data_IF_066876869895
#
_entry.id   IF_066876869895
#
_cell.length_a   1.000
_cell.length_b   1.000
_cell.length_c   1.000
_cell.angle_alpha   90.00
_cell.angle_beta   90.00
_cell.angle_gamma   90.00
#
_symmetry.space_group_name_H-M   'P 1'
#
loop_
_entity.id
_entity.type
_entity.pdbx_description
1 polymer ?
#
# COMPACT_ATOMS: atom_id res chain seq x y z
N UNK A 1 0.29 19.63 -15.89
CA UNK A 1 1.38 20.65 -15.97
C UNK A 1 1.10 21.03 -17.43
N UNK A 2 1.26 20.39 -18.17
CA UNK A 2 1.07 21.14 -19.93
C UNK A 2 -0.10 21.92 -20.55
N UNK A 3 -1.38 20.99 -19.83
CA UNK A 3 -2.65 21.41 -19.63
C UNK A 3 -2.96 23.26 -19.18
N UNK A 4 -2.33 23.32 -17.89
CA UNK A 4 -2.39 24.58 -16.94
C UNK A 4 -1.63 25.55 -17.65
N UNK A 5 -0.68 25.15 -18.68
CA UNK A 5 0.00 26.54 -19.41
C UNK A 5 -0.35 26.73 -20.36
N UNK A 6 -1.25 25.77 -20.93
CA UNK A 6 -2.07 25.97 -21.88
C UNK A 6 -3.55 27.39 -21.85
N UNK A 7 -4.12 26.99 -20.56
CA UNK A 7 -5.32 27.54 -19.73
C UNK A 7 -4.78 28.72 -19.66
N UNK A 8 -3.38 29.07 -18.74
CA UNK A 8 -2.98 30.26 -18.64
C UNK A 8 -2.46 30.92 -19.85
N UNK A 9 -1.77 30.52 -20.70
CA UNK A 9 -1.57 31.68 -22.26
C UNK A 9 -2.89 31.68 -23.47
N UNK A 10 -3.39 31.11 -22.94
CA UNK A 10 -5.13 31.57 -23.36
C UNK A 10 -6.39 31.87 -22.66
N UNK A 11 -5.70 32.89 -21.40
CA UNK A 11 -6.58 33.38 -20.69
C UNK A 11 -6.66 34.87 -21.13
N UNK A 12 -5.59 34.81 -21.92
CA UNK A 12 -5.19 36.36 -22.03
C UNK A 12 -5.26 37.27 -23.27
N UNK A 13 -5.99 36.34 -24.18
CA UNK A 13 -6.39 36.86 -25.60
C UNK A 13 -7.76 37.25 -26.35
N UNK A 14 -8.78 36.43 -26.07
CA UNK A 14 -10.20 36.76 -26.33
C UNK A 14 -11.16 36.21 -25.15
N UNK A 15 -12.32 36.75 -25.49
CA UNK A 15 -13.45 36.16 -24.17
C UNK A 15 -13.87 35.18 -25.42
N UNK A 16 -14.14 35.09 -26.54
CA UNK A 16 -14.97 34.60 -27.15
C UNK A 16 -14.06 32.85 -27.30
N UNK A 17 -12.88 32.88 -27.83
CA UNK A 17 -11.64 32.30 -27.11
C UNK A 17 -11.88 31.23 -25.65
N UNK A 18 -11.96 32.28 -24.84
CA UNK A 18 -12.07 31.75 -23.51
C UNK A 18 -13.03 30.85 -22.96
N UNK A 19 -14.45 31.06 -23.31
CA UNK A 19 -15.87 30.61 -23.21
C UNK A 19 -15.50 29.05 -24.25
N UNK A 20 -14.76 29.19 -25.41
CA UNK A 20 -14.57 27.36 -26.19
C UNK A 20 -13.68 26.82 -25.13
N UNK A 21 -12.47 27.21 -24.79
CA UNK A 21 -11.90 26.63 -24.14
C UNK A 21 -12.27 25.99 -23.00
N UNK A 22 -13.15 26.77 -21.95
CA UNK A 22 -13.50 26.30 -20.77
C UNK A 22 -15.02 24.88 -20.71
N UNK A 23 -15.34 25.10 -22.48
CA UNK A 23 -16.36 24.28 -22.82
C UNK A 23 -15.63 23.12 -23.57
N UNK A 24 -14.24 23.43 -24.24
CA UNK A 24 -13.82 21.81 -24.08
C UNK A 24 -13.21 21.36 -23.28
N UNK A 25 -12.39 21.96 -21.90
CA UNK A 25 -11.88 21.33 -20.91
C UNK A 25 -13.27 20.77 -19.91
N UNK A 26 -14.46 20.97 -19.78
CA UNK A 26 -15.55 20.51 -19.60
C UNK A 26 -15.52 19.37 -20.28
N UNK A 27 -15.38 19.25 -21.14
CA UNK A 27 -16.09 17.95 -22.31
C UNK A 27 -14.22 16.87 -21.82
N UNK A 28 -13.80 17.43 -22.22
CA UNK A 28 -12.34 16.62 -21.51
C UNK A 28 -12.14 16.03 -20.15
N UNK A 29 -13.00 16.54 -18.80
CA UNK A 29 -12.84 16.56 -17.37
C UNK A 29 -14.19 14.90 -17.55
N UNK A 30 -15.52 15.64 -18.44
CA UNK A 30 -16.20 14.13 -18.38
C UNK A 30 -16.19 13.07 -18.68
N UNK A 31 -15.50 13.22 -20.14
CA UNK A 31 -14.83 11.79 -20.53
C UNK A 31 -14.13 10.87 -19.68
N UNK A 32 -12.62 12.00 -19.15
CA UNK A 32 -11.63 11.29 -18.01
C UNK A 32 -12.72 10.52 -16.82
N UNK A 33 -13.85 11.44 -16.34
CA UNK A 33 -14.23 10.90 -15.46
C UNK A 33 -15.36 9.25 -15.75
N UNK A 34 -16.01 9.41 -17.18
CA UNK A 34 -16.43 8.73 -17.23
C UNK A 34 -15.48 7.45 -17.98
N UNK A 35 -14.40 7.41 -18.45
CA UNK A 35 -13.11 6.77 -18.30
C UNK A 35 -12.96 6.17 -16.98
N UNK A 36 -12.68 7.07 -15.96
CA UNK A 36 -11.99 6.17 -14.50
C UNK A 36 -13.64 5.46 -14.45
N UNK A 37 -14.61 5.69 -14.27
CA UNK A 37 -15.77 4.60 -14.29
C UNK A 37 -15.68 3.90 -14.73
N UNK A 38 -15.44 3.40 -16.15
CA UNK A 38 -15.40 2.30 -16.75
C UNK A 38 -13.59 1.83 -16.27
N UNK A 39 -12.85 2.11 -15.93
CA UNK A 39 -11.49 1.47 -15.36
C UNK A 39 -12.11 0.92 -14.41
N UNK A 40 -12.49 1.66 -13.14
CA UNK A 40 -12.99 1.26 -11.68
C UNK A 40 -13.85 -0.03 -11.84
N UNK A 41 -14.80 -0.10 -13.11
CA UNK A 41 -15.73 -1.49 -13.30
C UNK A 41 -15.18 -2.37 -13.65
N UNK A 42 -13.99 -2.47 -14.84
CA UNK A 42 -13.51 -3.45 -15.18
C UNK A 42 -12.33 -3.79 -14.24
N UNK A 43 -11.34 -2.67 -14.00
CA UNK A 43 -10.49 -3.46 -12.87
C UNK A 43 -10.23 -3.45 -11.55
N UNK A 44 -11.19 -2.28 -11.07
CA UNK A 44 -12.10 -2.57 -9.58
C UNK A 44 -11.02 -4.20 -8.83
N UNK A 45 -11.78 -5.52 -9.71
CA UNK A 45 -11.15 -6.15 -9.04
C UNK A 45 -9.87 -6.99 -8.85
N UNK A 46 -9.35 -6.60 -10.18
CA UNK A 46 -8.18 -7.20 -10.14
C UNK A 46 -7.06 -5.93 -9.38
N UNK A 47 -7.72 -5.13 -9.33
CA UNK A 47 -6.99 -3.86 -8.37
C UNK A 47 -6.70 -4.46 -6.82
N UNK A 48 -7.47 -5.04 -6.60
CA UNK A 48 -8.05 -5.54 -5.14
C UNK A 48 -7.48 -6.45 -5.22
N UNK A 49 -7.07 -7.73 -5.76
CA UNK A 49 -7.00 -8.88 -5.67
C UNK A 49 -5.52 -9.07 -5.62
N UNK A 50 -4.62 -7.47 -6.41
CA UNK A 50 -3.35 -7.39 -7.07
C UNK A 50 -2.65 -6.78 -5.25
N UNK A 51 -3.38 -5.79 -4.98
CA UNK A 51 -3.54 -5.35 -3.07
C UNK A 51 -3.82 -6.12 -2.22
N UNK A 52 -4.43 -7.28 -2.49
CA UNK A 52 -4.06 -8.16 -1.81
C UNK A 52 -2.99 -9.15 -1.50
N UNK A 53 -2.81 -10.00 -2.69
CA UNK A 53 -1.61 -10.79 -3.22
C UNK A 53 -0.50 -9.60 -2.56
N UNK A 54 -0.57 -8.28 -2.94
CA UNK A 54 0.51 -7.38 -2.61
C UNK A 54 0.80 -7.74 -0.97
N UNK A 55 -0.27 -7.26 -0.22
CA UNK A 55 0.26 -6.99 1.53
C UNK A 55 0.73 -8.85 2.33
N UNK A 56 0.04 -9.39 1.54
CA UNK A 56 0.22 -11.08 1.71
C UNK A 56 1.96 -11.57 1.94
N UNK A 57 2.44 -10.59 0.34
CA UNK A 57 4.01 -10.83 0.05
C UNK A 57 4.98 -10.03 1.07
N UNK A 58 4.17 -8.67 1.16
CA UNK A 58 4.77 -7.71 2.04
C UNK A 58 4.96 -8.04 2.96
N UNK A 59 4.07 -8.92 3.94
CA UNK A 59 3.73 -9.95 5.39
C UNK A 59 5.26 -11.10 5.42
N UNK A 60 5.35 -11.85 4.39
CA UNK A 60 5.83 -12.92 4.10
C UNK A 60 7.06 -12.50 3.43
N UNK A 61 7.60 -12.28 2.96
CA UNK A 61 9.08 -12.12 2.14
C UNK A 61 9.95 -11.36 3.54
N UNK A 62 9.35 -10.70 4.33
CA UNK A 62 10.21 -9.61 5.15
C UNK A 62 10.25 -10.75 6.55
N UNK A 63 9.31 -11.11 6.77
CA UNK A 63 9.10 -11.99 8.23
C UNK A 63 10.34 -13.18 7.59
N UNK A 64 10.34 -14.12 6.72
CA UNK A 64 11.61 -14.71 6.15
C UNK A 64 12.44 -14.33 6.29
N UNK A 65 12.69 -13.04 5.90
CA UNK A 65 14.46 -12.15 5.65
C UNK A 65 15.06 -12.29 7.28
N UNK A 66 13.86 -11.63 8.11
CA UNK A 66 14.07 -10.92 9.85
C UNK A 66 14.72 -12.22 10.37
N UNK A 67 14.01 -13.79 10.13
CA UNK A 67 14.49 -14.84 10.82
C UNK A 67 15.66 -15.47 10.96
N UNK A 68 15.72 -15.04 9.36
CA UNK A 68 16.99 -15.82 8.71
C UNK A 68 18.03 -14.84 8.43
N UNK A 69 17.94 -13.57 9.02
CA UNK A 69 19.42 -12.94 9.37
C UNK A 69 20.52 -13.04 10.23
N UNK A 70 20.14 -14.15 10.91
CA UNK A 70 20.85 -14.71 11.87
C UNK A 70 22.35 -15.41 11.24
N UNK A 71 22.56 -15.44 10.28
CA UNK A 71 24.06 -15.50 9.72
C UNK A 71 24.37 -17.19 9.28
N UNK A 72 23.27 -17.86 9.01
CA UNK A 72 22.84 -19.35 8.53
C UNK A 72 22.67 -19.30 7.11
N UNK A 73 22.29 -18.67 6.08
CA UNK A 73 22.74 -18.33 4.65
C UNK A 73 23.36 -17.91 3.51
N UNK A 74 23.25 -18.08 2.69
CA UNK A 74 23.46 -17.57 1.45
C UNK A 74 23.44 -16.33 1.26
N UNK A 75 24.63 -15.14 0.98
CA UNK A 75 23.83 -13.74 0.52
C UNK A 75 22.78 -13.61 -0.23
N UNK A 76 23.19 -14.43 -0.96
CA UNK A 76 22.46 -14.69 -2.75
C UNK A 76 20.55 -15.13 -1.95
N UNK A 77 20.84 -15.63 -1.33
CA UNK A 77 19.43 -16.12 -0.84
C UNK A 77 18.61 -14.63 -0.03
N UNK A 78 19.57 -13.84 0.76
CA UNK A 78 18.83 -11.87 1.21
C UNK A 78 18.79 -11.29 0.47
N UNK A 79 19.46 -11.23 -0.63
CA UNK A 79 19.63 -10.29 -1.57
C UNK A 79 18.03 -10.84 -3.10
N UNK A 80 18.42 -11.68 -3.10
CA UNK A 80 17.16 -12.42 -3.76
C UNK A 80 15.88 -11.54 -2.95
N UNK A 81 15.38 -11.84 -1.89
CA UNK A 81 14.47 -11.34 -0.67
C UNK A 81 14.37 -9.94 -0.77
N UNK A 82 15.35 -9.63 -0.95
CA UNK A 82 15.35 -7.83 -0.55
C UNK A 82 14.75 -7.12 -2.19
N UNK A 83 15.47 -7.93 -3.18
CA UNK A 83 14.77 -7.78 -4.36
C UNK A 83 13.40 -7.68 -4.88
N UNK A 84 13.03 -9.09 -4.09
CA UNK A 84 11.18 -8.94 -3.77
C UNK A 84 10.62 -8.61 -3.33
N UNK A 85 11.21 -7.92 -2.19
CA UNK A 85 10.55 -6.88 -1.20
C UNK A 85 10.40 -5.49 -2.44
N UNK A 86 11.09 -5.22 -2.99
CA UNK A 86 11.57 -3.92 -3.65
C UNK A 86 10.71 -3.94 -4.61
N UNK A 87 10.43 -5.17 -5.46
CA UNK A 87 9.63 -5.26 -6.69
C UNK A 87 7.69 -5.19 -6.21
N UNK A 88 7.57 -5.78 -4.84
CA UNK A 88 6.20 -5.66 -4.64
C UNK A 88 5.74 -4.06 -3.87
N UNK A 89 6.98 -3.42 -3.16
CA UNK A 89 6.41 -2.22 -2.96
C UNK A 89 6.57 -1.48 -4.40
N UNK A 90 7.74 -1.85 -5.47
CA UNK A 90 7.56 -0.83 -6.84
C UNK A 90 5.99 -1.34 -7.48
N UNK A 91 5.67 -2.47 -7.46
CA UNK A 91 4.01 -2.47 -8.40
C UNK A 91 2.71 -2.11 -7.43
N UNK A 92 2.75 -1.83 -5.92
CA UNK A 92 2.29 -1.13 -5.40
C UNK A 92 1.61 0.12 -5.54
N UNK A 93 3.10 0.94 -5.99
CA UNK A 93 3.44 2.62 -6.23
C UNK A 93 2.67 2.63 -7.86
N UNK A 94 3.46 1.42 -8.61
CA UNK A 94 2.81 1.93 -10.21
C UNK A 94 1.06 2.43 -10.54
N UNK A 95 0.72 1.05 -9.44
CA UNK A 95 -1.07 1.35 -9.11
C UNK A 95 -1.27 2.90 -8.45
N UNK A 96 -0.59 3.01 -7.92
CA UNK A 96 -0.97 4.46 -6.80
C UNK A 96 -0.93 5.77 -7.64
N UNK A 97 0.53 5.21 -7.56
CA UNK A 97 1.04 6.88 -8.50
C UNK A 97 0.44 7.76 -9.56
N UNK A 98 -0.51 7.13 -10.73
CA UNK A 98 -0.91 7.79 -11.43
C UNK A 98 -2.24 8.05 -11.30
N UNK A 99 -2.88 6.99 -10.20
CA UNK A 99 -4.27 7.96 -9.88
C UNK A 99 -4.05 8.81 -8.71
N UNK A 100 -3.31 8.24 -8.20
CA UNK A 100 -3.18 9.71 -7.32
C UNK A 100 -2.29 11.05 -7.91
N UNK A 101 -1.77 11.20 -8.87
CA UNK A 101 -1.47 12.12 -9.96
C UNK A 101 -2.29 12.35 -10.65
N UNK A 102 -3.66 12.31 -11.43
CA UNK A 102 -5.15 12.29 -11.82
C UNK A 102 -5.80 12.96 -10.76
N UNK A 103 -5.94 12.53 -9.72
CA UNK A 103 -7.06 12.77 -8.91
C UNK A 103 -6.01 13.88 -8.32
N UNK A 104 -5.07 14.23 -8.56
CA UNK A 104 -4.79 15.70 -7.76
C UNK A 104 -4.25 16.49 -8.60
N UNK A 105 -4.20 16.40 -9.71
CA UNK A 105 -4.40 17.26 -11.40
C UNK A 105 -6.04 17.80 -11.12
N UNK A 106 -6.73 16.57 -10.96
CA UNK A 106 -8.21 17.20 -11.00
C UNK A 106 -8.58 17.90 -9.73
N UNK A 107 -8.08 17.92 -8.59
CA UNK A 107 -8.61 18.95 -7.50
C UNK A 107 -7.73 20.34 -7.81
N UNK A 108 -6.74 20.50 -8.07
CA UNK A 108 -5.62 21.65 -8.78
C UNK A 108 -6.98 22.41 -10.17
N UNK A 109 -7.35 21.73 -10.89
CA UNK A 109 -8.18 22.07 -11.91
C UNK A 109 -9.33 22.80 -10.79
N UNK A 110 -10.02 22.06 -10.16
CA UNK A 110 -11.11 22.79 -9.38
C UNK A 110 -10.21 24.22 -8.31
N UNK A 111 -9.83 23.92 -7.97
CA UNK A 111 -8.88 25.40 -7.06
C UNK A 111 -8.73 26.62 -7.73
N UNK A 112 -8.11 26.27 -9.32
CA UNK A 112 -7.88 27.20 -10.38
C UNK A 112 -9.17 28.17 -10.54
N UNK A 113 -10.57 27.15 -11.11
CA UNK A 113 -11.40 27.17 -11.60
C UNK A 113 -12.57 28.38 -10.58
N UNK A 114 -12.60 27.80 -9.35
CA UNK A 114 -12.75 28.46 -8.31
C UNK A 114 -12.07 29.85 -8.38
N UNK A 115 -10.92 30.06 -8.43
CA UNK A 115 -10.04 31.45 -8.08
C UNK A 115 -10.21 32.20 -9.76
N UNK A 116 -10.54 31.64 -10.86
CA UNK A 116 -10.77 32.68 -11.94
C UNK A 116 -11.75 32.97 -12.08
N UNK A 117 -13.22 32.03 -11.16
CA UNK A 117 -15.09 32.90 -10.70
C UNK A 117 -14.24 33.99 -9.91
N UNK A 118 -13.57 34.10 -9.13
CA UNK A 118 -13.56 35.56 -8.14
C UNK A 118 -13.05 36.52 -9.16
N UNK A 119 -12.27 36.59 -10.03
CA UNK A 119 -11.64 37.82 -10.98
C UNK A 119 -12.26 37.96 -12.46
N UNK A 120 -13.32 36.94 -12.58
CA UNK A 120 -14.04 37.10 -14.42
C UNK A 120 -15.08 37.82 -13.97
N UNK A 121 -14.64 39.33 -15.28
CA UNK A 121 -15.62 40.08 -14.84
C UNK A 121 -16.84 39.63 -16.05
N UNK A 122 -16.62 38.52 -17.11
CA UNK A 122 -17.50 38.72 -18.26
C UNK A 122 -18.42 37.68 -17.13
N UNK A 123 -19.47 37.97 -17.98
CA UNK A 123 -20.90 37.45 -17.64
C UNK A 123 -21.16 35.76 -18.19
N UNK A 124 -20.61 36.03 -19.85
CA UNK A 124 -20.82 34.74 -19.93
C UNK A 124 -19.83 33.76 -19.62
N UNK A 125 -18.39 33.93 -19.50
CA UNK A 125 -17.15 33.26 -19.14
C UNK A 125 -17.48 32.85 -17.59
N UNK A 126 -18.35 33.69 -16.81
CA UNK A 126 -18.57 33.57 -15.35
C UNK A 126 -19.56 32.32 -15.41
N UNK A 127 -20.51 32.47 -16.53
CA UNK A 127 -21.57 31.08 -16.36
C UNK A 127 -21.27 29.76 -16.73
N UNK A 128 -20.22 29.97 -17.24
CA UNK A 128 -19.02 28.82 -17.71
C UNK A 128 -18.33 28.30 -16.60
N UNK A 129 -18.08 29.38 -15.84
CA UNK A 129 -17.10 28.75 -15.08
C UNK A 129 -17.86 27.81 -13.84
N UNK A 130 -18.88 28.42 -13.69
CA UNK A 130 -20.01 28.01 -12.26
C UNK A 130 -20.56 26.56 -12.66
N UNK A 131 -20.69 26.46 -14.23
CA UNK A 131 -20.91 25.00 -14.84
C UNK A 131 -19.90 24.18 -14.61
N UNK A 132 -18.70 24.46 -15.05
CA UNK A 132 -17.38 23.69 -14.41
C UNK A 132 -17.00 23.21 -13.45
N UNK A 133 -17.22 24.41 -12.58
CA UNK A 133 -17.03 24.45 -10.77
C UNK A 133 -18.11 23.43 -10.44
N UNK A 134 -19.20 23.27 -10.56
CA UNK A 134 -19.89 22.49 -10.46
C UNK A 134 -19.94 21.20 -10.73
N UNK A 135 -19.28 20.63 -12.23
CA UNK A 135 -18.66 19.25 -12.70
C UNK A 135 -17.66 18.78 -12.17
N UNK A 136 -17.28 19.92 -11.45
CA UNK A 136 -15.65 19.35 -10.80
C UNK A 136 -15.80 19.05 -9.24
N UNK A 137 -16.68 19.35 -8.54
CA UNK A 137 -18.17 19.68 -7.12
C UNK A 137 -17.98 17.74 -7.56
N UNK A 138 -19.49 17.80 -8.21
CA UNK A 138 -19.74 16.32 -8.26
C UNK A 138 -19.46 15.23 -9.34
N UNK A 139 -18.42 15.46 -9.93
CA UNK A 139 -17.79 14.15 -10.60
C UNK A 139 -16.91 14.73 -10.00
N UNK A 140 -15.65 14.38 -9.38
CA UNK A 140 -14.59 14.05 -8.53
C UNK A 140 -14.15 12.81 -9.27
N UNK A 141 -12.59 13.54 -9.87
CA UNK A 141 -11.73 11.94 -10.40
C UNK A 141 -11.36 11.28 -9.04
N UNK A 142 -12.28 9.84 -9.40
CA UNK A 142 -12.17 9.30 -7.96
C UNK A 142 -11.69 7.77 -8.62
N UNK A 143 -10.55 6.99 -8.49
CA UNK A 143 -9.67 6.04 -8.87
C UNK A 143 -10.09 4.63 -7.23
N UNK A 144 -11.18 3.89 -7.47
CA UNK A 144 -11.18 2.71 -6.16
C UNK A 144 -11.14 1.10 -6.87
N UNK A 145 -10.99 0.32 -5.96
CA UNK A 145 -10.98 -0.72 -6.13
C UNK A 145 -12.25 -1.63 -5.78
N UNK A 146 -13.14 -1.73 -6.27
CA UNK A 146 -14.74 -2.01 -6.44
C UNK A 146 -15.48 -1.22 -5.26
N UNK A 147 -14.78 -0.04 -4.90
CA UNK A 147 -15.69 1.16 -4.06
C UNK A 147 -15.36 0.62 -2.94
N UNK A 148 -14.45 0.09 -2.37
CA UNK A 148 -13.50 -1.11 -1.33
C UNK A 148 -12.34 0.16 -0.77
N UNK A 149 -11.83 1.03 -1.35
CA UNK A 149 -11.11 1.87 -0.76
C UNK A 149 -10.28 2.30 -2.10
N UNK A 150 -9.77 3.36 -1.93
CA UNK A 150 -9.51 5.14 -2.87
C UNK A 150 -7.98 4.34 -3.17
N UNK A 151 -7.85 4.25 -4.39
CA UNK A 151 -6.16 3.84 -4.96
C UNK A 151 -5.37 5.15 -4.86
N UNK A 152 -4.87 5.43 -3.53
CA UNK A 152 -3.97 7.28 -3.32
C UNK A 152 -3.24 6.88 -2.44
N UNK A 153 -2.61 7.97 -1.62
CA UNK A 153 -1.25 7.72 -1.01
C UNK A 153 -1.55 7.18 0.15
N UNK A 154 -3.36 7.01 0.88
CA UNK A 154 -3.84 6.67 2.02
C UNK A 154 -3.72 4.81 2.23
N UNK A 155 -3.87 4.27 0.69
CA UNK A 155 -3.86 2.94 0.79
C UNK A 155 -2.04 2.60 0.95
N UNK A 156 -1.26 3.04 0.65
CA UNK A 156 0.10 2.91 0.61
C UNK A 156 0.90 2.81 2.35
N UNK A 157 0.37 4.33 2.68
CA UNK A 157 0.49 4.35 4.07
C UNK A 157 -0.28 3.21 4.63
N UNK A 158 -1.51 2.86 4.60
CA UNK A 158 -2.10 1.62 5.37
C UNK A 158 -1.87 0.53 5.34
N UNK A 159 -1.17 0.47 3.75
CA UNK A 159 -0.30 -1.47 3.47
C UNK A 159 0.32 -1.47 5.07
N UNK A 160 1.24 -0.03 4.74
CA UNK A 160 2.91 -0.37 5.65
C UNK A 160 2.68 -0.33 6.70
N UNK A 161 1.15 0.53 7.86
CA UNK A 161 0.99 0.17 9.02
C UNK A 161 0.46 -1.12 9.20
N UNK A 162 -0.26 -1.62 8.21
CA UNK A 162 -0.66 -3.30 8.34
C UNK A 162 0.77 -4.08 8.11
N UNK A 163 1.02 -4.09 7.43
CA UNK A 163 2.69 -4.92 7.74
C UNK A 163 3.66 -4.74 8.72
N UNK A 164 3.96 -3.56 8.75
CA UNK A 164 4.73 -3.19 10.09
C UNK A 164 3.82 -4.03 11.49
N UNK A 165 2.64 -3.90 11.88
CA UNK A 165 1.96 -4.22 12.78
C UNK A 165 1.72 -5.91 13.10
N UNK A 166 1.82 -6.63 11.16
CA UNK A 166 1.89 -7.86 11.18
C UNK A 166 3.60 -8.15 11.80
N UNK A 167 4.39 -7.96 11.14
CA UNK A 167 5.53 -8.15 11.50
C UNK A 167 5.85 -8.54 12.87
N UNK A 168 5.25 -7.01 13.62
CA UNK A 168 5.71 -7.45 14.97
C UNK A 168 4.98 -8.12 16.13
N UNK A 169 3.58 -8.73 15.10
CA UNK A 169 3.10 -9.53 16.11
C UNK A 169 3.78 -10.95 16.30
N UNK A 170 3.81 -11.13 15.04
CA UNK A 170 4.62 -12.31 13.94
C UNK A 170 6.11 -12.86 14.98
N UNK A 171 6.70 -11.62 14.67
CA UNK A 171 8.34 -11.75 15.49
C UNK A 171 8.09 -12.08 17.07
N UNK A 172 7.07 -11.37 17.84
CA UNK A 172 6.88 -11.82 19.34
C UNK A 172 6.12 -13.30 19.22
N UNK A 173 5.40 -13.73 18.68
CA UNK A 173 5.40 -14.93 18.89
C UNK A 173 6.58 -16.25 18.42
N UNK A 174 7.21 -16.24 17.44
CA UNK A 174 8.10 -16.49 17.30
C UNK A 174 9.26 -16.64 18.51
N UNK A 175 9.10 -15.54 18.81
CA UNK A 175 10.09 -15.28 20.33
C UNK A 175 9.47 -16.42 21.55
N UNK A 176 8.56 -16.34 21.56
CA UNK A 176 7.90 -16.56 22.60
C UNK A 176 7.92 -18.37 22.27
N UNK A 177 7.62 -18.65 21.17
CA UNK A 177 7.88 -20.30 20.87
C UNK A 177 9.52 -20.77 20.74
N UNK A 178 10.36 -20.04 20.48
CA UNK A 178 11.53 -20.34 20.33
C UNK A 178 11.85 -20.42 22.57
N UNK A 179 11.76 -19.68 22.95
CA UNK A 179 11.42 -19.97 24.50
C UNK A 179 11.03 -20.92 25.11
N UNK A 180 10.10 -21.32 24.79
CA UNK A 180 9.26 -22.20 25.24
C UNK A 180 10.03 -23.74 24.56
N UNK A 181 10.38 -23.84 23.58
CA UNK A 181 11.14 -24.83 22.67
C UNK A 181 12.01 -25.25 23.71
N UNK A 182 13.17 -24.16 24.01
CA UNK A 182 14.43 -23.85 25.00
C UNK A 182 14.09 -24.71 26.28
N UNK A 183 12.98 -24.24 26.55
CA UNK A 183 12.30 -24.77 28.19
C UNK A 183 12.39 -26.14 28.13
N UNK A 184 11.19 -26.93 27.06
CA UNK A 184 11.33 -28.14 27.35
C UNK A 184 12.54 -29.12 26.61
N UNK A 185 13.37 -28.32 25.96
CA UNK A 185 14.77 -29.00 25.99
C UNK A 185 15.24 -29.18 27.29
N UNK A 186 15.56 -28.08 27.90
CA UNK A 186 16.22 -28.28 29.13
C UNK A 186 15.09 -29.26 30.05
N UNK A 187 13.79 -29.54 30.12
CA UNK A 187 13.20 -29.62 31.06
C UNK A 187 13.78 -31.53 30.54
N UNK A 188 13.43 -31.98 29.42
CA UNK A 188 14.03 -33.67 28.74
C UNK A 188 15.39 -33.48 29.10
N UNK A 189 16.02 -32.85 29.01
CA UNK A 189 17.60 -32.99 29.83
C UNK A 189 17.70 -32.92 31.01
N UNK A 190 17.45 -32.44 31.85
CA UNK A 190 17.26 -32.31 33.33
C UNK A 190 16.44 -34.11 34.02
N UNK A 191 15.55 -34.48 33.33
CA UNK A 191 14.83 -35.48 33.71
C UNK A 191 15.38 -36.70 33.44
N UNK A 192 16.13 -36.66 32.21
CA UNK A 192 17.28 -37.57 31.43
C UNK A 192 18.25 -37.68 32.31
N UNK A 193 19.46 -36.75 32.69
CA UNK A 193 19.81 -37.03 34.12
C UNK A 193 19.74 -37.35 35.27
N UNK A 194 18.31 -37.25 35.54
CA UNK A 194 17.72 -37.90 36.90
C UNK A 194 17.34 -39.50 36.90
N UNK A 195 17.15 -39.67 36.04
CA UNK A 195 16.83 -41.01 35.09
C UNK A 195 18.44 -42.00 35.10
N UNK A 196 18.89 -41.14 34.51
CA UNK A 196 20.55 -41.90 34.01
C UNK A 196 21.14 -42.34 35.82
N UNK A 197 21.04 -41.12 36.70
CA UNK A 197 21.47 -41.10 38.35
C UNK A 197 20.77 -42.54 38.75
N UNK A 198 19.41 -42.31 38.69
CA UNK A 198 18.73 -43.79 39.47
C UNK A 198 18.86 -45.04 38.97
N UNK A 199 19.20 -45.14 37.62
CA UNK A 199 19.72 -46.40 36.95
C UNK A 199 21.09 -46.55 37.40
N UNK A 200 21.88 -45.69 37.57
CA UNK A 200 23.51 -45.59 38.39
C UNK A 200 23.65 -46.08 39.90
N UNK A 201 22.81 -45.37 40.91
CA UNK A 201 22.23 -46.02 42.32
C UNK A 201 21.47 -47.42 42.25
N UNK A 202 20.77 -47.82 41.42
CA UNK A 202 20.04 -49.31 41.61
C UNK A 202 21.74 -50.58 41.04
N UNK A 203 22.38 -49.90 39.80
CA UNK A 203 23.42 -50.54 39.95
C UNK A 203 24.49 -51.02 41.17
N UNK A 204 24.62 -50.09 41.79
CA UNK A 204 25.18 -49.87 43.13
C UNK A 204 24.45 -50.43 43.61
N UNK A 205 23.91 -50.46 44.26
CA UNK A 205 23.07 -51.07 45.35
C UNK A 205 22.86 -52.47 45.17
N UNK A 206 22.66 -52.66 44.12
CA UNK A 206 22.60 -54.28 43.43
C UNK A 206 23.68 -55.25 43.99
N UNK A 207 24.77 -54.45 43.34
CA UNK A 207 26.24 -54.89 43.82
C UNK A 207 26.98 -54.98 45.24
N UNK A 208 26.53 -54.21 46.42
CA UNK A 208 26.59 -54.02 47.52
C UNK A 208 25.52 -55.09 48.41
N UNK A 209 24.46 -55.46 48.07
CA UNK A 209 23.77 -56.94 48.24
C UNK A 209 23.66 -58.19 48.00
N UNK A 210 24.87 -58.09 47.22
CA UNK A 210 25.15 -59.55 46.50
C UNK A 210 26.48 -60.37 47.44
N UNK A 211 26.56 -59.84 48.74
CA UNK A 211 27.38 -60.54 49.78
C UNK A 211 27.04 -61.16 50.67
#
# INVERSE_FOLDING_TARGET
MIVLIIIKINLFLDGKSFTDNISQLMTVHASLCDTVTLINAAYGVVALVITITCLIHLIITPYFLIIEADGRREPLFLAVQGLWCIFHIWRLLMIVQPTYAATTEGKKTAALVSQLLSVSPDREGRKQLEIFSLQLLHRPLEFSACGLFTLDRTLVTSIAGAVTTYLVILIQFQKEDDTKGNFDNMLKNATQMLKNASTLHNITAGRLGLN
#
